data_IF_657417405947
#
_entry.id   IF_657417405947
#
_cell.length_a   1.000
_cell.length_b   1.000
_cell.length_c   1.000
_cell.angle_alpha   90.00
_cell.angle_beta   90.00
_cell.angle_gamma   90.00
#
_symmetry.space_group_name_H-M   'P 1'
#
loop_
_entity.id
_entity.type
_entity.pdbx_description
1 polymer ?
#
# COMPACT_ATOMS: atom_id res chain seq x y z
N UNK A 1 29.05 -8.81 10.71
CA UNK A 1 30.42 -8.74 10.11
C UNK A 1 30.42 -8.68 8.58
N UNK A 2 29.53 -9.39 7.77
CA UNK A 2 29.90 -9.91 6.34
C UNK A 2 29.90 -7.81 5.59
N UNK A 3 28.55 -7.36 5.92
CA UNK A 3 28.15 -5.55 5.90
C UNK A 3 29.36 -5.17 5.96
N UNK A 4 30.02 -5.20 7.07
CA UNK A 4 31.37 -3.89 7.66
C UNK A 4 32.23 -4.26 6.78
N UNK A 5 32.72 -5.24 6.26
CA UNK A 5 33.80 -5.98 5.37
C UNK A 5 33.39 -5.62 4.01
N UNK A 6 32.28 -5.92 3.32
CA UNK A 6 31.78 -5.11 1.93
C UNK A 6 32.02 -3.52 2.24
N UNK A 7 31.51 -3.07 3.10
CA UNK A 7 31.91 -1.26 3.26
C UNK A 7 33.30 -0.78 3.46
N UNK A 8 34.05 -1.60 3.73
CA UNK A 8 35.15 -1.71 4.05
C UNK A 8 36.03 -1.37 2.72
N UNK A 9 35.44 -2.57 1.85
CA UNK A 9 36.25 -2.99 0.62
C UNK A 9 35.78 -1.54 -0.11
N UNK A 10 34.71 -1.45 -0.36
CA UNK A 10 33.87 -0.37 -1.24
C UNK A 10 34.94 0.95 -0.65
N UNK A 11 35.27 1.15 0.65
CA UNK A 11 35.41 2.78 0.82
C UNK A 11 37.20 2.39 -0.11
N UNK A 12 37.92 1.39 0.37
CA UNK A 12 39.39 1.31 0.03
C UNK A 12 39.37 1.05 -1.71
N UNK A 13 38.63 0.80 -2.33
CA UNK A 13 38.34 0.96 -3.70
C UNK A 13 38.16 2.65 -4.29
N UNK A 14 37.23 3.10 -3.14
CA UNK A 14 36.88 4.65 -3.87
C UNK A 14 38.28 5.38 -3.32
N UNK A 15 39.23 4.80 -2.77
CA UNK A 15 40.64 5.80 -2.39
C UNK A 15 41.90 5.61 -2.90
N UNK A 16 41.85 4.87 -4.52
CA UNK A 16 43.56 4.91 -5.07
C UNK A 16 43.15 5.84 -5.89
N UNK A 17 44.52 6.74 -5.71
CA UNK A 17 45.08 8.06 -6.74
C UNK A 17 46.34 7.20 -7.66
N UNK A 18 45.52 6.81 -8.93
CA UNK A 18 46.50 7.24 -9.91
C UNK A 18 45.65 7.16 -11.07
N UNK A 19 45.65 8.44 -12.14
CA UNK A 19 45.00 8.83 -13.25
C UNK A 19 44.01 7.63 -13.89
N UNK A 20 43.65 6.28 -13.79
CA UNK A 20 43.03 5.63 -14.03
C UNK A 20 41.48 5.52 -13.55
N UNK A 21 42.17 6.00 -12.35
CA UNK A 21 41.06 6.04 -11.51
C UNK A 21 39.73 7.05 -11.86
N UNK A 22 40.10 7.72 -12.32
CA UNK A 22 39.17 9.10 -12.47
C UNK A 22 38.08 8.49 -13.26
N UNK A 23 38.19 7.93 -13.88
CA UNK A 23 36.94 7.22 -15.34
C UNK A 23 36.37 5.62 -14.29
N UNK A 24 37.42 4.75 -13.73
CA UNK A 24 36.82 3.77 -12.82
C UNK A 24 35.97 4.32 -11.72
N UNK A 25 36.18 5.59 -11.29
CA UNK A 25 35.32 6.13 -9.86
C UNK A 25 34.34 6.99 -10.25
N UNK A 26 34.32 7.55 -11.89
CA UNK A 26 33.41 7.85 -12.35
C UNK A 26 32.11 7.22 -12.95
N UNK A 27 32.37 5.39 -13.37
CA UNK A 27 31.39 5.01 -13.54
C UNK A 27 30.53 4.07 -12.54
N UNK A 28 31.82 4.04 -11.21
CA UNK A 28 31.50 4.01 -10.01
C UNK A 28 29.99 4.61 -9.21
N UNK A 29 30.69 5.74 -9.35
CA UNK A 29 29.93 6.94 -9.47
C UNK A 29 28.26 6.51 -9.88
N UNK A 30 28.79 6.84 -11.06
CA UNK A 30 27.14 6.74 -12.32
C UNK A 30 26.31 5.58 -11.57
N UNK A 31 27.05 4.47 -11.38
CA UNK A 31 26.59 3.22 -11.48
C UNK A 31 25.68 3.07 -10.09
N UNK A 32 26.61 3.94 -8.66
CA UNK A 32 25.84 4.00 -6.94
C UNK A 32 24.92 5.10 -7.82
N UNK A 33 24.81 6.25 -8.35
CA UNK A 33 23.53 7.56 -8.85
C UNK A 33 22.41 6.82 -9.27
N UNK A 34 22.44 5.79 -10.25
CA UNK A 34 21.65 5.00 -11.32
C UNK A 34 20.66 4.31 -9.82
N UNK A 35 21.42 3.42 -8.94
CA UNK A 35 21.19 2.25 -8.03
C UNK A 35 20.03 3.41 -6.87
N UNK A 36 20.75 4.33 -6.45
CA UNK A 36 19.87 5.21 -5.78
C UNK A 36 18.51 5.74 -6.42
N UNK A 37 19.04 6.25 -7.60
CA UNK A 37 17.63 6.52 -8.34
C UNK A 37 16.61 5.76 -8.37
N UNK A 38 16.77 4.91 -9.13
CA UNK A 38 15.94 3.33 -8.74
C UNK A 38 15.16 3.03 -7.28
N UNK A 39 16.00 2.93 -6.37
CA UNK A 39 15.33 2.98 -5.13
C UNK A 39 14.34 4.15 -4.68
N UNK A 40 14.86 5.03 -5.18
CA UNK A 40 13.62 6.39 -5.06
C UNK A 40 12.43 6.05 -5.28
N UNK A 41 12.92 5.84 -6.63
CA UNK A 41 11.03 5.64 -7.51
C UNK A 41 10.86 4.63 -6.90
N UNK A 42 11.05 3.23 -7.18
CA UNK A 42 10.85 1.95 -5.81
C UNK A 42 9.59 2.59 -4.45
N UNK A 43 10.46 3.18 -4.02
CA UNK A 43 9.84 4.03 -2.84
C UNK A 43 8.90 4.94 -2.96
N UNK A 44 8.50 5.55 -3.60
CA UNK A 44 7.64 6.14 -3.94
C UNK A 44 6.67 5.96 -4.65
N UNK A 45 6.30 4.76 -5.81
CA UNK A 45 5.54 3.43 -5.93
C UNK A 45 4.94 2.99 -4.87
N UNK A 46 5.40 2.51 -3.72
CA UNK A 46 5.26 1.71 -2.65
C UNK A 46 4.37 3.01 -1.98
N UNK A 47 4.60 3.85 -1.60
CA UNK A 47 4.09 5.25 -1.10
C UNK A 47 2.76 5.42 -1.78
N UNK A 48 2.65 5.67 -3.36
CA UNK A 48 1.70 5.41 -4.17
C UNK A 48 0.73 4.80 -4.02
N UNK A 49 0.53 3.86 -3.89
CA UNK A 49 -0.12 2.35 -3.36
C UNK A 49 -0.41 2.60 -2.56
N UNK A 50 -0.01 3.08 -0.87
CA UNK A 50 -0.57 3.07 0.23
C UNK A 50 -1.38 4.45 0.05
N UNK A 51 -1.11 5.40 -0.67
CA UNK A 51 -2.05 6.28 -0.87
C UNK A 51 -3.40 6.23 -1.67
N UNK A 52 -3.03 5.00 -2.95
CA UNK A 52 -4.36 4.33 -3.16
C UNK A 52 -5.52 3.66 -2.27
N UNK A 53 -4.27 3.08 -1.52
CA UNK A 53 -5.48 1.96 -0.66
C UNK A 53 -6.13 3.26 0.60
N UNK A 54 -5.69 3.66 1.11
CA UNK A 54 -5.98 4.81 2.08
C UNK A 54 -7.08 5.45 1.68
N UNK A 55 -7.08 6.10 0.05
CA UNK A 55 -8.00 6.67 -0.18
C UNK A 55 -9.04 5.42 -0.74
N UNK A 56 -8.84 4.68 -1.16
CA UNK A 56 -9.88 3.07 -1.15
C UNK A 56 -10.82 3.07 0.10
N UNK A 57 -10.17 2.98 0.72
CA UNK A 57 -10.57 3.19 2.13
C UNK A 57 -11.89 4.11 2.96
N UNK A 58 -10.89 5.56 2.56
CA UNK A 58 -12.03 6.29 2.58
C UNK A 58 -13.47 6.52 1.92
N UNK A 59 -13.38 6.27 0.57
CA UNK A 59 -14.59 6.22 0.00
C UNK A 59 -15.46 5.00 0.16
N UNK A 60 -15.07 3.70 0.31
CA UNK A 60 -15.27 2.54 1.42
C UNK A 60 -16.29 3.53 2.51
N UNK A 61 -15.59 4.08 3.46
CA UNK A 61 -16.50 4.46 4.56
C UNK A 61 -17.33 5.12 4.21
N UNK A 62 -17.50 6.02 2.96
CA UNK A 62 -18.14 7.16 2.72
C UNK A 62 -19.24 6.14 2.29
N UNK A 63 -19.33 4.87 1.72
CA UNK A 63 -20.34 4.61 1.11
C UNK A 63 -21.47 3.34 2.11
N UNK A 64 -20.15 3.00 2.94
CA UNK A 64 -21.34 1.98 3.88
C UNK A 64 -22.00 3.31 4.95
N UNK A 65 -21.45 4.17 5.37
CA UNK A 65 -22.09 5.87 6.19
C UNK A 65 -23.44 5.94 5.37
N UNK A 66 -23.04 6.48 4.02
CA UNK A 66 -24.49 6.54 3.55
C UNK A 66 -25.60 5.62 3.44
N UNK A 67 -25.34 4.30 2.87
CA UNK A 67 -25.92 3.12 2.43
C UNK A 67 -26.55 2.76 4.24
N UNK A 68 -25.74 2.94 5.00
CA UNK A 68 -26.46 2.22 6.16
C UNK A 68 -25.61 1.05 6.71
N UNK A 69 -24.84 0.44 5.93
CA UNK A 69 -24.31 -0.53 5.67
C UNK A 69 -23.47 -1.14 4.65
N UNK A 70 -23.07 -2.43 4.58
CA UNK A 70 -22.38 -3.53 2.87
C UNK A 70 -23.78 -3.66 2.48
N UNK A 71 -23.33 -3.98 1.11
CA UNK A 71 -24.67 -3.90 0.16
C UNK A 71 -23.94 -4.04 -1.20
N UNK A 72 -24.43 -4.79 -2.19
CA UNK A 72 -23.98 -5.16 -3.91
C UNK A 72 -23.17 -3.54 -4.29
N UNK A 73 -23.38 -2.18 -4.23
CA UNK A 73 -22.79 -1.43 -4.42
C UNK A 73 -21.47 -0.74 -3.72
N UNK A 74 -21.49 -1.20 -2.10
CA UNK A 74 -20.29 -1.43 -1.75
C UNK A 74 -19.18 -2.34 -2.37
N UNK A 75 -19.95 -3.43 -2.83
CA UNK A 75 -18.53 -4.37 -3.50
C UNK A 75 -17.68 -3.86 -4.92
N UNK A 76 -18.78 -3.59 -5.47
CA UNK A 76 -19.11 -3.09 -6.61
C UNK A 76 -17.86 -1.75 -6.70
N UNK A 77 -17.72 -0.44 -5.70
CA UNK A 77 -17.03 -0.23 -5.28
C UNK A 77 -15.50 -0.71 -4.96
N UNK A 78 -15.90 -1.08 -4.52
CA UNK A 78 -14.34 -2.15 -3.89
C UNK A 78 -13.91 -2.67 -4.74
N UNK A 79 -14.28 -3.59 -5.83
CA UNK A 79 -13.66 -4.14 -7.13
C UNK A 79 -13.35 -3.36 -8.22
N UNK A 80 -13.77 -1.42 -8.30
CA UNK A 80 -13.43 -0.88 -8.94
C UNK A 80 -12.51 0.15 -8.45
N UNK A 81 -12.37 0.23 -6.98
CA UNK A 81 -11.48 0.72 -6.51
C UNK A 81 -10.17 -0.09 -6.77
N UNK A 82 -10.30 -1.55 -6.20
CA UNK A 82 -8.87 -2.56 -6.06
C UNK A 82 -8.34 -2.24 -7.42
N UNK A 83 -9.17 -2.51 -8.29
CA UNK A 83 -8.90 -2.42 -10.01
C UNK A 83 -7.87 -1.28 -10.52
N UNK A 84 -7.68 -0.20 -9.81
CA UNK A 84 -7.07 1.11 -9.88
C UNK A 84 -5.80 0.97 -9.33
N UNK A 85 -5.77 0.23 -8.24
CA UNK A 85 -4.53 0.21 -7.73
C UNK A 85 -3.57 -0.52 -7.82
N UNK A 86 -2.34 0.26 -8.59
CA UNK A 86 -1.06 -0.53 -8.82
C UNK A 86 0.03 -0.56 -8.03
N UNK A 87 0.55 -1.99 -8.42
CA UNK A 87 1.88 -1.93 -6.71
C UNK A 87 0.78 -3.23 -5.92
N UNK A 88 -0.04 -2.99 -5.85
CA UNK A 88 -0.52 -4.73 -4.55
C UNK A 88 -1.64 -5.30 -5.49
N UNK A 89 -1.62 -6.49 -4.83
CA UNK A 89 -1.67 -8.11 -5.24
C UNK A 89 -2.85 -8.44 -4.10
N UNK A 90 -3.97 -9.22 -4.00
CA UNK A 90 -4.22 -9.60 -3.21
C UNK A 90 -5.15 -9.01 -2.05
N UNK A 91 -5.37 -7.61 -2.77
CA UNK A 91 -6.56 -6.35 -1.95
C UNK A 91 -7.59 -7.44 -1.63
N UNK A 92 -7.70 -7.36 -0.42
CA UNK A 92 -9.10 -7.77 0.48
C UNK A 92 -9.62 -6.67 1.50
N UNK A 93 -10.74 -6.37 1.47
CA UNK A 93 -11.15 -5.65 2.52
C UNK A 93 -11.75 -6.52 3.64
N UNK A 94 -12.22 -6.31 5.03
CA UNK A 94 -12.99 -6.77 5.93
C UNK A 94 -13.32 -5.08 6.87
N UNK A 95 -14.67 -5.66 7.11
CA UNK A 95 -15.35 -4.52 8.11
C UNK A 95 -15.81 -5.62 9.47
N UNK A 96 -15.31 -4.46 10.94
CA UNK A 96 -15.63 -4.47 12.16
C UNK A 96 -16.84 -3.70 12.70
N UNK A 97 -18.15 -4.43 12.73
CA UNK A 97 -19.10 -3.22 13.25
C UNK A 97 -19.95 -4.23 13.98
N UNK A 98 -20.99 -3.60 14.42
CA UNK A 98 -21.90 -3.87 14.96
C UNK A 98 -22.99 -4.33 14.27
N UNK A 99 -23.59 -5.35 13.69
CA UNK A 99 -24.78 -5.11 12.50
C UNK A 99 -26.11 -5.40 13.13
N UNK A 100 -27.39 -4.77 12.86
CA UNK A 100 -28.55 -4.92 13.21
C UNK A 100 -29.05 -5.99 12.69
N UNK A 101 -30.08 -6.76 13.63
CA UNK A 101 -30.86 -7.77 13.28
C UNK A 101 -32.55 -7.51 13.77
N UNK A 102 -33.29 -7.58 12.63
CA UNK A 102 -33.48 -8.37 11.67
C UNK A 102 -32.51 -7.52 10.30
N UNK A 103 -31.98 -8.11 9.66
CA UNK A 103 -31.07 -7.85 8.50
C UNK A 103 -32.33 -7.13 7.73
N UNK A 104 -32.60 -5.77 7.10
CA UNK A 104 -33.39 -5.32 6.12
C UNK A 104 -32.86 -5.97 4.38
N UNK A 105 -33.83 -5.92 3.62
CA UNK A 105 -34.12 -6.38 2.58
C UNK A 105 -32.97 -5.74 1.74
N UNK A 106 -32.22 -6.62 1.01
CA UNK A 106 -31.07 -5.47 -0.16
C UNK A 106 -29.93 -5.46 0.65
N UNK A 107 -29.94 -5.43 1.79
CA UNK A 107 -28.10 -5.16 2.49
C UNK A 107 -27.97 -6.68 2.22
N UNK A 108 -26.60 -6.99 2.80
CA UNK A 108 -25.66 -8.05 3.16
C UNK A 108 -25.22 -7.29 4.72
N UNK A 109 -25.12 -6.83 4.74
CA UNK A 109 -24.88 -6.43 6.20
C UNK A 109 -25.63 -4.82 6.72
N UNK A 110 -26.48 -4.79 7.75
CA UNK A 110 -27.04 -3.67 8.19
C UNK A 110 -26.25 -2.71 9.52
N UNK A 111 -25.86 -1.87 9.47
CA UNK A 111 -25.44 -1.03 10.62
C UNK A 111 -26.31 0.08 10.73
N UNK A 112 -26.66 0.24 12.42
CA UNK A 112 -27.55 0.82 12.63
C UNK A 112 -27.19 2.48 13.23
N UNK A 113 -28.08 3.70 12.52
CA UNK A 113 -27.43 4.99 12.66
C UNK A 113 -26.75 5.16 14.26
N UNK A 114 -25.85 5.79 14.21
CA UNK A 114 -24.94 6.35 15.36
C UNK A 114 -23.99 4.65 15.67
N UNK A 115 -23.85 3.92 15.13
CA UNK A 115 -22.93 2.96 15.32
C UNK A 115 -21.59 3.03 14.92
N UNK A 116 -20.63 3.23 15.42
CA UNK A 116 -18.89 2.97 14.63
C UNK A 116 -18.80 1.84 13.97
N UNK A 117 -18.34 2.01 12.80
CA UNK A 117 -17.55 0.93 12.50
C UNK A 117 -16.27 0.80 11.80
N UNK A 118 -15.51 0.05 11.14
CA UNK A 118 -13.84 0.20 10.78
C UNK A 118 -13.75 -0.81 9.98
N UNK A 119 -13.03 -0.34 8.78
CA UNK A 119 -12.95 -1.12 7.77
C UNK A 119 -11.08 -0.96 7.38
N UNK A 120 -10.53 -2.44 7.48
CA UNK A 120 -10.00 -2.30 6.96
C UNK A 120 -9.00 -3.05 5.76
N UNK A 121 -8.37 -2.47 5.06
CA UNK A 121 -8.31 -3.06 3.68
C UNK A 121 -6.67 -3.18 3.64
N UNK A 122 -6.33 -4.55 3.12
CA UNK A 122 -5.03 -5.03 3.13
C UNK A 122 -4.72 -5.41 2.10
N UNK A 123 -3.48 -5.58 1.21
CA UNK A 123 -2.68 -5.87 0.02
C UNK A 123 -1.56 -6.00 0.33
N UNK A 124 -0.92 -6.91 -0.75
CA UNK A 124 0.37 -7.44 -0.75
C UNK A 124 1.27 -7.01 -1.69
N UNK A 125 1.99 -5.59 -1.65
CA UNK A 125 2.59 -4.87 -1.83
C UNK A 125 4.27 -5.53 -2.08
N UNK A 126 5.17 -5.28 -3.20
CA UNK A 126 6.38 -6.21 -3.52
C UNK A 126 7.35 -5.10 -3.46
N UNK A 127 8.39 -5.12 -2.85
CA UNK A 127 9.80 -3.70 -2.57
C UNK A 127 10.78 -4.80 -3.81
N UNK A 128 11.41 -3.75 -4.55
CA UNK A 128 12.32 -4.26 -5.80
C UNK A 128 12.05 -4.49 -6.86
N UNK A 129 11.05 -3.87 -7.84
CA UNK A 129 10.80 -3.47 -8.99
C UNK A 129 11.83 -3.24 -10.01
N UNK A 130 12.96 -2.97 -9.67
CA UNK A 130 14.16 -2.99 -10.43
C UNK A 130 14.70 -4.26 -10.71
N UNK A 131 15.00 -4.18 -11.64
CA UNK A 131 15.68 -5.65 -12.07
C UNK A 131 14.69 -7.19 -11.70
N UNK A 132 13.45 -7.01 -11.72
CA UNK A 132 12.85 -8.20 -11.50
C UNK A 132 13.02 -9.15 -10.11
N UNK A 133 13.60 -7.96 -8.95
CA UNK A 133 13.88 -8.73 -7.87
C UNK A 133 13.13 -8.54 -6.88
N UNK A 134 11.72 -9.32 -6.92
CA UNK A 134 10.70 -9.50 -5.66
C UNK A 134 11.72 -9.54 -4.11
N UNK A 135 12.49 -8.78 -3.74
CA UNK A 135 13.25 -8.98 -2.88
C UNK A 135 12.38 -8.93 -1.11
N UNK A 136 11.46 -8.55 -1.21
CA UNK A 136 10.45 -7.76 -0.09
C UNK A 136 9.33 -8.26 -0.60
N UNK A 137 8.11 -9.28 -0.08
CA UNK A 137 6.98 -8.84 0.05
C UNK A 137 6.67 -8.16 1.42
N UNK A 138 5.68 -6.98 1.05
CA UNK A 138 4.98 -5.63 1.97
C UNK A 138 3.69 -5.59 2.39
N UNK A 139 2.97 -6.18 3.79
CA UNK A 139 1.73 -6.21 3.57
C UNK A 139 1.88 -4.76 3.61
N UNK A 140 0.53 -3.95 3.23
CA UNK A 140 0.33 -2.43 2.90
C UNK A 140 -1.23 -2.68 3.79
N UNK A 141 -1.21 -1.71 4.58
CA UNK A 141 -3.17 -2.05 5.62
C UNK A 141 -3.06 -0.66 5.18
N UNK A 142 -4.72 0.13 4.78
CA UNK A 142 -5.33 0.72 5.40
C UNK A 142 -6.26 0.63 6.15
N UNK A 143 -6.68 1.79 6.96
CA UNK A 143 -7.93 1.65 8.21
C UNK A 143 -8.45 3.09 7.80
N UNK A 144 -9.70 2.24 7.47
CA UNK A 144 -10.66 3.96 7.83
C UNK A 144 -11.86 3.29 8.45
N UNK A 145 -12.86 4.60 9.65
CA UNK A 145 -13.64 4.33 10.48
C UNK A 145 -14.78 5.67 10.10
N UNK A 146 -15.52 5.10 10.44
CA UNK A 146 -16.81 5.94 10.10
C UNK A 146 -18.23 5.81 11.12
N UNK A 147 -19.21 6.08 11.22
CA UNK A 147 -20.44 6.20 11.50
C UNK A 147 -21.60 6.48 10.72
N UNK A 148 -22.82 5.21 10.69
CA UNK A 148 -23.14 4.93 9.78
C UNK A 148 -24.32 6.20 10.17
N UNK A 149 -25.02 7.00 8.77
CA UNK A 149 -25.82 7.74 8.96
C UNK A 149 -27.52 7.17 8.78
N UNK A 150 -27.60 5.97 8.28
CA UNK A 150 -28.91 5.52 8.19
C UNK A 150 -29.37 4.73 9.22
N UNK A 151 -31.00 5.55 9.61
CA UNK A 151 -31.28 4.66 10.32
C UNK A 151 -32.65 3.25 9.50
N UNK A 152 -32.33 2.68 10.18
CA UNK A 152 -32.84 1.18 9.86
C UNK A 152 -34.16 0.67 11.41
N UNK A 153 -35.68 0.67 10.71
CA UNK A 153 -36.54 0.50 11.05
C UNK A 153 -36.60 -0.98 12.05
#
# INVERSE_FOLDING_TARGET
MVVSILFQKARKVLNNERGEANYFSTVVFIFIAVLLLAFIIDLFSIISTKQELDHAADQMVKQIQLSGGVNGETDELFEFLSSQIEGAENISYSIDATYTSPRPSGMTNAIQLGTPFFITIEGDAKLGGFWNFDLVNITVVARGSGVSEHYWK
#
